data_IF_539081780507
#
_entry.id   IF_539081780507
#
_cell.length_a   1.000
_cell.length_b   1.000
_cell.length_c   1.000
_cell.angle_alpha   90.00
_cell.angle_beta   90.00
_cell.angle_gamma   90.00
#
_symmetry.space_group_name_H-M   'P 1'
#
loop_
_entity.id
_entity.type
_entity.pdbx_description
1 polymer ?
#
# COMPACT_ATOMS: atom_id res chain seq x y z
N UNK A 1 9.49 49.52 92.21
CA UNK A 1 8.50 48.64 91.96
C UNK A 1 8.78 47.44 92.00
N UNK A 2 8.54 46.82 92.80
CA UNK A 2 9.18 45.23 93.25
C UNK A 2 8.27 44.16 92.08
N UNK A 3 8.74 43.63 91.57
CA UNK A 3 7.79 42.64 90.27
C UNK A 3 7.36 41.35 91.35
N UNK A 4 6.10 41.31 90.91
CA UNK A 4 5.27 39.85 91.59
C UNK A 4 5.51 38.57 91.28
N UNK A 5 5.63 37.86 92.09
CA UNK A 5 6.07 36.36 91.82
C UNK A 5 5.10 36.21 90.50
N UNK A 6 3.97 36.39 90.17
CA UNK A 6 3.21 36.03 89.09
C UNK A 6 3.54 36.74 88.03
N UNK A 7 4.29 37.80 87.57
CA UNK A 7 4.76 38.71 86.75
C UNK A 7 6.15 38.07 86.19
N UNK A 8 7.20 37.10 87.11
CA UNK A 8 7.99 36.32 86.79
C UNK A 8 7.44 35.00 86.12
N UNK A 9 6.26 34.19 86.29
CA UNK A 9 5.83 33.22 86.33
C UNK A 9 5.33 33.15 84.49
N UNK A 10 4.71 34.35 84.64
CA UNK A 10 3.87 34.95 83.31
C UNK A 10 5.30 35.12 82.12
N UNK A 11 5.97 35.91 82.29
CA UNK A 11 6.97 36.35 81.61
C UNK A 11 7.61 34.51 80.97
N UNK A 12 8.04 33.67 82.12
CA UNK A 12 9.31 32.34 81.70
C UNK A 12 7.92 32.04 81.10
N UNK A 13 6.43 31.93 80.92
CA UNK A 13 5.57 31.43 80.17
C UNK A 13 5.66 31.62 79.06
N UNK A 14 5.95 33.05 78.98
CA UNK A 14 6.21 33.78 77.17
C UNK A 14 7.01 33.61 76.86
N UNK A 15 7.99 33.13 77.81
CA UNK A 15 9.48 33.07 76.70
C UNK A 15 9.61 31.59 76.62
N UNK A 16 9.20 30.59 77.40
CA UNK A 16 9.03 29.12 77.11
C UNK A 16 7.86 29.00 75.83
N UNK A 17 7.09 29.59 75.62
CA UNK A 17 6.31 29.30 74.57
C UNK A 17 6.63 30.00 73.04
N UNK A 18 7.10 30.88 73.17
CA UNK A 18 7.27 31.76 71.46
C UNK A 18 7.75 30.24 70.98
N UNK A 19 8.72 29.19 71.06
CA UNK A 19 8.27 28.87 69.70
C UNK A 19 7.12 27.74 69.48
N UNK A 20 6.57 27.46 70.25
CA UNK A 20 5.42 27.00 70.01
C UNK A 20 3.98 27.71 69.52
N UNK A 21 4.01 29.17 69.76
CA UNK A 21 3.04 30.16 68.85
C UNK A 21 3.59 30.13 67.88
N UNK A 22 5.25 30.32 67.70
CA UNK A 22 5.57 30.67 66.54
C UNK A 22 4.96 28.98 65.11
N UNK A 23 5.26 28.43 65.97
CA UNK A 23 5.05 27.04 64.64
C UNK A 23 3.25 26.81 65.02
N UNK A 24 2.61 27.25 66.00
CA UNK A 24 1.43 27.36 65.79
C UNK A 24 0.94 28.28 64.85
N UNK A 25 1.67 29.24 64.36
CA UNK A 25 1.56 30.76 63.37
C UNK A 25 1.22 30.10 62.04
N UNK A 26 2.49 29.33 62.12
CA UNK A 26 3.35 29.26 60.59
C UNK A 26 1.77 27.82 60.00
N UNK A 27 1.59 26.87 61.04
CA UNK A 27 0.53 26.15 60.83
C UNK A 27 -0.83 27.27 60.47
N UNK A 28 -1.27 27.68 61.18
CA UNK A 28 -2.66 28.88 60.65
C UNK A 28 -2.30 29.57 59.52
N UNK A 29 -1.17 30.09 58.96
CA UNK A 29 -0.76 30.88 57.60
C UNK A 29 -0.74 29.46 56.68
N UNK A 30 -0.53 28.30 56.93
CA UNK A 30 -0.99 26.89 55.80
C UNK A 30 -2.07 27.04 55.75
N UNK A 31 -2.85 27.23 56.72
CA UNK A 31 -4.20 26.44 56.42
C UNK A 31 -5.09 27.90 55.97
N UNK A 32 -4.64 29.09 56.43
CA UNK A 32 -5.51 30.09 55.26
C UNK A 32 -4.75 29.90 54.23
N UNK A 33 -3.75 29.66 53.65
CA UNK A 33 -3.37 29.89 52.15
C UNK A 33 -4.38 28.50 51.45
N UNK A 34 -4.61 27.40 52.05
CA UNK A 34 -4.90 26.15 51.49
C UNK A 34 -6.24 27.01 51.60
N UNK A 35 -7.36 27.09 52.36
CA UNK A 35 -8.91 27.72 52.41
C UNK A 35 -8.41 29.15 51.23
N UNK A 36 -7.34 29.65 51.29
CA UNK A 36 -7.85 30.62 49.18
C UNK A 36 -8.22 29.91 48.62
N UNK A 37 -7.28 28.71 47.84
CA UNK A 37 -7.47 27.79 46.94
C UNK A 37 -8.36 27.71 47.01
N UNK A 38 -9.78 27.27 48.03
CA UNK A 38 -10.87 26.32 48.06
C UNK A 38 -11.94 27.65 47.74
N UNK A 39 -11.72 28.48 48.79
CA UNK A 39 -12.96 29.63 48.32
C UNK A 39 -13.44 29.67 47.13
N UNK A 40 -12.15 30.29 46.23
CA UNK A 40 -12.77 30.36 44.86
C UNK A 40 -12.51 29.92 43.67
N UNK A 41 -13.73 29.57 43.31
CA UNK A 41 -13.72 28.67 41.82
C UNK A 41 -12.48 28.92 40.97
N UNK A 42 -11.88 29.88 40.54
CA UNK A 42 -10.80 30.10 39.94
C UNK A 42 -9.46 29.50 40.44
N UNK A 43 -9.40 29.98 41.34
CA UNK A 43 -7.88 29.35 42.25
C UNK A 43 -7.76 27.57 42.32
N UNK A 44 -9.05 26.76 42.51
CA UNK A 44 -8.99 25.61 42.59
C UNK A 44 -9.08 25.24 41.19
N UNK A 45 -9.68 26.09 40.43
CA UNK A 45 -9.80 25.43 39.12
C UNK A 45 -8.33 24.80 38.65
N UNK A 46 -7.16 26.27 39.09
CA UNK A 46 -5.93 26.78 38.18
C UNK A 46 -5.26 25.01 38.91
N UNK A 47 -5.58 24.60 40.21
CA UNK A 47 -4.59 23.17 40.85
C UNK A 47 -5.10 22.22 39.74
N UNK A 48 -6.96 22.31 40.18
CA UNK A 48 -7.25 20.77 39.27
C UNK A 48 -7.31 20.37 38.09
N UNK A 49 -7.74 21.90 37.27
CA UNK A 49 -7.44 21.26 35.57
C UNK A 49 -6.47 20.56 34.74
N UNK A 50 -5.21 21.14 35.77
CA UNK A 50 -3.67 20.13 34.83
C UNK A 50 -3.72 18.84 35.08
N UNK A 51 -4.58 18.25 36.38
CA UNK A 51 -4.76 16.80 36.88
C UNK A 51 -6.49 16.19 35.78
N UNK A 52 -7.02 16.70 36.24
CA UNK A 52 -8.42 16.19 34.65
C UNK A 52 -7.49 16.20 33.32
N UNK A 53 -7.08 17.38 32.88
CA UNK A 53 -6.65 17.56 31.52
C UNK A 53 -5.62 16.23 31.20
N UNK A 54 -4.67 16.11 32.17
CA UNK A 54 -3.55 14.36 31.87
C UNK A 54 -4.77 13.84 32.28
N UNK A 55 -5.70 13.75 32.74
CA UNK A 55 -6.32 12.20 32.95
C UNK A 55 -7.48 11.91 32.15
N UNK A 56 -7.82 13.48 30.99
CA UNK A 56 -8.62 13.23 29.94
C UNK A 56 -7.44 12.78 28.90
N UNK A 57 -6.56 12.89 28.87
CA UNK A 57 -5.38 12.67 27.84
C UNK A 57 -5.18 11.62 27.67
N UNK A 58 -4.95 10.87 28.35
CA UNK A 58 -4.51 9.59 29.04
C UNK A 58 -6.06 8.62 28.82
N UNK A 59 -7.16 9.34 29.05
CA UNK A 59 -8.17 8.44 28.54
C UNK A 59 -8.80 8.52 27.02
N UNK A 60 -8.20 9.47 26.52
CA UNK A 60 -7.88 9.57 25.29
C UNK A 60 -6.92 8.60 24.05
N UNK A 61 -6.08 8.20 25.68
CA UNK A 61 -5.14 6.99 24.19
C UNK A 61 -5.86 5.80 24.64
N UNK A 62 -6.20 5.37 25.67
CA UNK A 62 -6.60 4.43 26.34
C UNK A 62 -8.36 4.33 25.70
N UNK A 63 -9.19 5.07 24.88
CA UNK A 63 -10.58 4.81 24.47
C UNK A 63 -9.88 3.21 23.42
N UNK A 64 -9.40 3.68 22.34
CA UNK A 64 -9.15 2.54 21.11
C UNK A 64 -9.80 1.28 22.03
N UNK A 65 -8.79 0.67 23.18
CA UNK A 65 -8.52 -0.40 23.57
C UNK A 65 -9.59 -0.58 24.36
N UNK A 66 -10.08 0.09 25.52
CA UNK A 66 -10.92 0.43 26.22
C UNK A 66 -12.63 0.18 25.95
N UNK A 67 -12.73 0.94 25.03
CA UNK A 67 -14.43 1.33 24.40
C UNK A 67 -14.28 0.53 23.33
N UNK A 68 -13.22 0.30 22.35
CA UNK A 68 -13.58 -0.16 20.77
C UNK A 68 -13.95 -1.21 20.89
N UNK A 69 -13.85 -2.39 22.01
CA UNK A 69 -15.03 -3.83 21.53
C UNK A 69 -16.30 -3.15 21.95
N UNK A 70 -16.69 -2.69 22.53
CA UNK A 70 -17.74 -2.20 23.45
C UNK A 70 -18.39 -1.32 22.14
N UNK A 71 -17.86 -0.49 21.44
CA UNK A 71 -18.37 0.04 20.64
C UNK A 71 -18.27 -0.97 19.17
N UNK A 72 -17.56 -1.75 19.02
CA UNK A 72 -18.14 -2.74 18.04
C UNK A 72 -19.22 -4.03 17.91
N UNK A 73 -19.31 -4.10 19.31
CA UNK A 73 -20.11 -4.87 19.82
C UNK A 73 -21.94 -4.69 19.62
N UNK A 74 -21.43 -3.29 19.86
CA UNK A 74 -22.91 -2.22 19.72
C UNK A 74 -22.99 -2.33 18.30
N UNK A 75 -22.47 -1.35 17.60
CA UNK A 75 -22.28 -1.54 16.06
C UNK A 75 -22.88 -2.43 15.86
N UNK A 76 -22.28 -4.14 15.99
CA UNK A 76 -22.80 -5.17 15.48
C UNK A 76 -24.33 -5.28 15.40
N UNK A 77 -24.54 -5.16 16.83
CA UNK A 77 -26.01 -4.95 17.62
C UNK A 77 -27.25 -4.26 16.54
N UNK A 78 -26.21 -3.50 16.51
CA UNK A 78 -27.15 -2.00 15.63
C UNK A 78 -27.48 -2.61 13.97
N UNK A 79 -25.97 -2.49 13.36
CA UNK A 79 -26.77 -3.33 12.16
C UNK A 79 -27.65 -4.38 12.04
N UNK A 80 -27.23 -5.50 13.36
CA UNK A 80 -28.59 -6.42 12.80
C UNK A 80 -29.61 -6.17 13.56
N UNK A 81 -29.84 -5.47 14.16
CA UNK A 81 -31.42 -4.79 15.03
C UNK A 81 -31.60 -4.05 13.65
N UNK A 82 -31.16 -2.94 12.90
CA UNK A 82 -31.35 -1.98 11.72
C UNK A 82 -31.18 -2.08 10.52
N UNK A 83 -31.14 -3.52 9.94
CA UNK A 83 -30.74 -4.36 8.48
C UNK A 83 -31.30 -3.49 7.71
N UNK A 84 -32.70 -2.81 7.46
CA UNK A 84 -33.16 -2.10 6.80
C UNK A 84 -32.95 -0.93 6.49
N UNK A 85 -32.59 0.30 7.43
CA UNK A 85 -31.75 0.96 7.14
C UNK A 85 -30.22 0.91 6.70
N UNK A 86 -29.70 0.32 7.24
CA UNK A 86 -28.33 -0.04 6.74
C UNK A 86 -28.50 -0.26 5.29
N UNK A 87 -28.91 -1.33 4.88
CA UNK A 87 -29.19 -1.62 3.37
C UNK A 87 -29.92 -1.03 2.25
N UNK A 88 -30.52 -0.25 3.08
CA UNK A 88 -31.13 1.29 1.97
C UNK A 88 -29.74 2.43 1.60
N UNK A 89 -29.01 2.59 2.98
CA UNK A 89 -28.02 3.35 2.89
C UNK A 89 -26.84 2.75 1.87
N UNK A 90 -26.87 1.14 1.96
CA UNK A 90 -25.42 0.25 1.27
C UNK A 90 -25.99 0.64 -0.05
N UNK A 91 -27.34 0.32 -0.89
CA UNK A 91 -27.79 -0.51 -2.01
C UNK A 91 -27.37 0.21 -2.74
N UNK A 92 -27.63 1.56 -3.03
CA UNK A 92 -26.91 2.80 -4.07
C UNK A 92 -25.57 1.95 -4.62
N UNK A 93 -24.66 1.85 -3.33
CA UNK A 93 -23.24 1.55 -3.61
C UNK A 93 -23.09 0.15 -4.14
N UNK A 94 -23.92 -0.55 -3.37
CA UNK A 94 -23.96 -2.00 -3.63
C UNK A 94 -24.06 -2.39 -5.41
N UNK A 95 -25.25 -1.38 -5.79
CA UNK A 95 -25.91 -1.24 -7.22
C UNK A 95 -24.83 -1.05 -8.19
N UNK A 96 -24.04 0.34 -7.96
CA UNK A 96 -22.79 0.78 -8.62
C UNK A 96 -21.90 -0.67 -8.83
N UNK A 97 -21.45 -1.22 -7.84
CA UNK A 97 -20.29 -2.31 -7.51
C UNK A 97 -20.90 -3.51 -8.48
N UNK A 98 -21.90 -4.23 -8.48
CA UNK A 98 -22.46 -5.14 -8.78
C UNK A 98 -22.71 -4.44 -10.67
N UNK A 99 -23.36 -3.58 -10.82
CA UNK A 99 -23.07 -2.98 -12.78
C UNK A 99 -21.87 -3.22 -13.08
N UNK A 100 -21.17 -2.57 -12.33
CA UNK A 100 -19.56 -2.45 -12.82
C UNK A 100 -18.79 -4.03 -13.17
N UNK A 101 -18.99 -4.88 -12.08
CA UNK A 101 -18.89 -6.39 -11.74
C UNK A 101 -19.42 -7.07 -13.07
N UNK A 102 -20.65 -6.92 -13.50
CA UNK A 102 -21.31 -7.28 -14.53
C UNK A 102 -21.24 -6.76 -16.08
N UNK A 103 -20.76 -5.80 -16.20
CA UNK A 103 -20.02 -4.99 -16.85
C UNK A 103 -18.80 -5.54 -17.68
N UNK A 104 -17.82 -5.60 -16.44
CA UNK A 104 -16.40 -6.39 -17.08
C UNK A 104 -17.02 -7.64 -17.24
N UNK A 105 -17.69 -8.61 -16.71
CA UNK A 105 -17.55 -10.38 -16.94
C UNK A 105 -18.31 -10.15 -18.53
N UNK A 106 -19.48 -9.07 -18.60
CA UNK A 106 -20.06 -9.27 -20.20
C UNK A 106 -18.67 -8.85 -21.21
N UNK A 107 -18.39 -8.10 -21.10
CA UNK A 107 -17.03 -7.72 -22.18
C UNK A 107 -15.88 -8.70 -22.28
N UNK A 108 -15.49 -9.79 -20.99
CA UNK A 108 -14.73 -10.55 -21.10
C UNK A 108 -15.17 -11.64 -21.74
N UNK A 109 -16.23 -12.05 -21.90
CA UNK A 109 -17.31 -13.24 -22.01
C UNK A 109 -16.84 -12.89 -23.76
N UNK A 110 -17.59 -11.77 -24.17
CA UNK A 110 -17.60 -10.88 -25.59
C UNK A 110 -16.26 -10.90 -26.34
N UNK A 111 -15.01 -10.43 -25.61
CA UNK A 111 -13.60 -10.72 -25.75
C UNK A 111 -12.94 -12.53 -26.00
N UNK A 112 -13.49 -13.29 -25.31
CA UNK A 112 -13.58 -14.57 -25.54
C UNK A 112 -14.42 -15.37 -26.80
N UNK A 113 -15.15 -15.22 -26.39
CA UNK A 113 -16.05 -15.14 -27.64
C UNK A 113 -15.72 -14.49 -29.36
N UNK A 114 -15.47 -13.75 -29.13
CA UNK A 114 -14.62 -13.12 -30.35
C UNK A 114 -13.42 -13.20 -30.79
N UNK A 115 -12.21 -13.95 -29.63
CA UNK A 115 -11.66 -14.61 -29.92
C UNK A 115 -11.63 -16.32 -30.72
N UNK A 116 -12.52 -16.89 -30.23
CA UNK A 116 -13.13 -18.27 -30.60
C UNK A 116 -13.45 -18.58 -32.17
N UNK A 117 -14.31 -17.06 -32.07
CA UNK A 117 -15.19 -17.12 -33.47
C UNK A 117 -14.19 -16.64 -34.50
N UNK A 118 -13.02 -15.84 -34.05
CA UNK A 118 -12.16 -15.68 -35.14
C UNK A 118 -11.29 -16.81 -35.50
N UNK A 119 -10.92 -17.57 -34.72
CA UNK A 119 -10.03 -18.51 -34.60
C UNK A 119 -11.15 -19.76 -35.61
N UNK A 120 -12.34 -19.93 -35.35
CA UNK A 120 -13.31 -20.77 -35.56
C UNK A 120 -13.96 -20.58 -37.09
N UNK A 121 -13.79 -19.18 -37.42
CA UNK A 121 -14.66 -18.69 -38.38
C UNK A 121 -13.60 -17.67 -39.46
N UNK A 122 -12.49 -18.05 -39.40
CA UNK A 122 -11.45 -17.16 -40.15
C UNK A 122 -11.38 -17.60 -41.39
N UNK A 123 -11.99 -16.37 -42.38
CA UNK A 123 -12.37 -16.41 -43.92
C UNK A 123 -10.96 -17.12 -44.16
N UNK A 124 -9.95 -17.14 -44.23
CA UNK A 124 -8.59 -18.17 -44.61
C UNK A 124 -9.27 -19.88 -43.95
N UNK A 125 -9.72 -20.09 -42.83
CA UNK A 125 -10.25 -21.43 -42.51
C UNK A 125 -11.35 -21.75 -43.22
N UNK A 126 -12.47 -21.12 -43.99
CA UNK A 126 -13.44 -21.27 -44.45
C UNK A 126 -13.10 -21.39 -46.30
N UNK A 127 -11.90 -21.13 -46.39
CA UNK A 127 -11.78 -20.73 -47.89
C UNK A 127 -10.36 -22.10 -48.29
N UNK A 128 -9.87 -22.19 -46.81
CA UNK A 128 -9.05 -23.61 -46.78
C UNK A 128 -10.40 -24.75 -46.91
N UNK A 129 -11.19 -24.65 -46.03
CA UNK A 129 -12.28 -25.80 -46.17
C UNK A 129 -12.49 -26.31 -47.94
N UNK A 130 -13.25 -25.41 -48.49
CA UNK A 130 -13.51 -24.98 -49.71
C UNK A 130 -12.29 -25.36 -50.73
N UNK A 131 -11.24 -24.99 -50.32
CA UNK A 131 -10.10 -25.65 -51.24
C UNK A 131 -9.42 -26.93 -50.80
N UNK A 132 -9.74 -27.58 -49.69
CA UNK A 132 -9.39 -28.92 -49.52
C UNK A 132 -10.26 -29.76 -50.00
N UNK A 133 -11.38 -29.39 -50.22
CA UNK A 133 -12.83 -30.35 -50.94
C UNK A 133 -12.45 -30.02 -52.08
N UNK A 134 -11.81 -28.92 -53.41
CA UNK A 134 -11.55 -29.12 -54.89
C UNK A 134 -10.32 -29.33 -55.24
N UNK A 135 -9.19 -29.40 -54.18
CA UNK A 135 -7.38 -29.62 -54.48
C UNK A 135 -7.41 -31.25 -54.04
N UNK A 136 -8.32 -31.48 -53.09
CA UNK A 136 -8.35 -33.04 -52.59
C UNK A 136 -6.94 -33.33 -52.00
N UNK A 137 -6.03 -32.22 -51.55
CA UNK A 137 -5.07 -31.98 -50.36
C UNK A 137 -5.77 -32.05 -48.99
N UNK A 138 -4.97 -32.56 -47.99
CA UNK A 138 -5.80 -32.83 -46.80
C UNK A 138 -5.45 -31.29 -46.21
N UNK A 139 -6.33 -30.88 -45.22
CA UNK A 139 -6.26 -29.57 -44.60
C UNK A 139 -5.24 -29.38 -43.93
N UNK A 140 -4.63 -30.30 -43.25
CA UNK A 140 -3.31 -30.46 -42.49
C UNK A 140 -2.40 -29.90 -43.57
N UNK A 141 -2.02 -30.04 -44.58
CA UNK A 141 -0.93 -29.87 -45.63
C UNK A 141 -1.13 -28.71 -46.06
N UNK A 142 -2.38 -27.77 -45.78
CA UNK A 142 -3.22 -26.99 -46.55
C UNK A 142 -1.75 -25.84 -45.24
N UNK A 143 -2.42 -26.31 -44.14
CA UNK A 143 -1.95 -25.51 -43.29
C UNK A 143 -0.59 -24.89 -42.89
N UNK A 144 -0.01 -26.00 -43.33
CA UNK A 144 1.59 -26.56 -43.19
C UNK A 144 2.00 -25.56 -44.19
N UNK A 145 1.56 -25.97 -45.26
CA UNK A 145 1.89 -24.87 -46.55
C UNK A 145 1.80 -22.98 -46.53
N UNK A 146 0.61 -23.05 -45.70
CA UNK A 146 0.20 -21.55 -45.67
C UNK A 146 0.73 -20.79 -44.14
N UNK A 147 1.39 -21.91 -43.20
CA UNK A 147 2.11 -21.09 -42.12
C UNK A 147 3.57 -21.57 -42.05
N UNK A 148 3.99 -21.37 -43.19
CA UNK A 148 5.52 -21.71 -43.83
C UNK A 148 6.81 -20.27 -43.45
N UNK A 149 5.95 -19.23 -43.18
CA UNK A 149 6.60 -18.06 -43.36
C UNK A 149 7.48 -18.03 -41.90
N UNK A 150 7.96 -18.24 -41.45
CA UNK A 150 9.30 -17.97 -40.16
C UNK A 150 9.46 -16.57 -41.03
N UNK A 151 8.70 -15.35 -39.95
CA UNK A 151 9.64 -14.62 -41.28
C UNK A 151 10.66 -13.57 -39.93
N UNK A 152 11.90 -13.68 -40.12
CA UNK A 152 12.79 -13.55 -39.99
C UNK A 152 12.57 -11.77 -40.03
N UNK A 153 11.72 -10.75 -39.26
CA UNK A 153 11.66 -9.38 -39.23
C UNK A 153 13.41 -8.53 -38.92
N UNK A 154 14.03 -8.80 -38.06
CA UNK A 154 15.17 -8.31 -37.46
C UNK A 154 16.70 -8.80 -37.57
N UNK A 155 17.49 -9.06 -37.35
CA UNK A 155 18.61 -9.93 -36.92
C UNK A 155 19.87 -8.79 -36.44
N UNK A 156 20.44 -8.25 -35.58
CA UNK A 156 21.25 -7.79 -34.89
C UNK A 156 22.73 -8.84 -34.13
N UNK A 157 23.84 -8.65 -34.52
CA UNK A 157 25.04 -9.25 -34.14
C UNK A 157 25.59 -7.93 -32.97
N UNK A 158 25.74 -8.17 -32.11
CA UNK A 158 26.13 -7.30 -31.17
C UNK A 158 27.37 -7.66 -30.16
N UNK A 159 28.32 -7.07 -29.93
CA UNK A 159 29.70 -7.41 -29.47
C UNK A 159 28.71 -7.60 -27.87
N UNK A 160 29.40 -8.73 -27.05
CA UNK A 160 28.77 -9.65 -25.98
C UNK A 160 28.90 -8.40 -24.59
N UNK A 161 30.00 -7.71 -24.54
CA UNK A 161 30.38 -7.07 -23.82
C UNK A 161 30.31 -5.00 -23.47
N UNK A 162 30.50 -4.62 -24.91
CA UNK A 162 30.21 -3.25 -25.41
C UNK A 162 28.71 -3.42 -25.49
N UNK A 163 28.03 -3.89 -26.35
CA UNK A 163 26.81 -3.66 -26.52
C UNK A 163 26.86 -2.80 -28.37
N UNK A 164 28.60 -2.81 -28.00
CA UNK A 164 28.55 -2.37 -29.95
C UNK A 164 27.86 -3.31 -30.94
N UNK A 165 26.99 -2.61 -31.82
CA UNK A 165 26.39 -2.97 -33.11
C UNK A 165 27.66 -3.29 -33.98
N UNK A 166 27.73 -5.01 -34.62
CA UNK A 166 28.25 -5.11 -35.43
C UNK A 166 28.21 -5.25 -36.79
N UNK A 167 26.97 -5.66 -36.78
CA UNK A 167 25.70 -5.69 -38.20
C UNK A 167 24.64 -6.15 -37.63
N UNK A 168 23.51 -5.49 -38.59
CA UNK A 168 21.94 -5.84 -38.44
C UNK A 168 21.73 -6.11 -40.06
N UNK A 169 20.73 -6.86 -39.90
CA UNK A 169 19.74 -6.82 -40.72
C UNK A 169 18.12 -6.86 -40.95
N UNK A 170 17.77 -6.22 -41.51
CA UNK A 170 16.05 -5.85 -40.87
C UNK A 170 15.15 -5.79 -42.50
N UNK A 171 14.03 -6.26 -42.29
CA UNK A 171 13.27 -6.04 -43.33
C UNK A 171 11.94 -4.89 -43.13
N UNK A 172 12.11 -3.98 -42.41
CA UNK A 172 11.10 -2.42 -41.92
C UNK A 172 12.51 -1.84 -41.75
N UNK A 173 12.25 -0.22 -42.25
CA UNK A 173 13.62 0.49 -41.29
C UNK A 173 12.55 1.29 -40.74
N UNK A 174 12.71 0.70 -38.95
CA UNK A 174 12.20 1.70 -38.13
C UNK A 174 13.28 1.49 -36.41
N UNK A 175 13.07 2.66 -36.13
CA UNK A 175 14.01 2.92 -34.75
C UNK A 175 15.51 2.68 -35.09
N UNK A 176 16.26 3.72 -34.64
CA UNK A 176 17.65 3.77 -34.36
C UNK A 176 18.25 1.84 -33.93
N UNK A 177 19.21 1.33 -34.90
CA UNK A 177 19.57 -0.11 -34.93
C UNK A 177 21.00 -0.16 -33.28
N UNK A 178 21.48 1.39 -33.21
CA UNK A 178 22.63 1.33 -32.20
C UNK A 178 21.99 1.41 -30.54
N UNK A 179 20.57 2.06 -31.17
CA UNK A 179 19.88 2.11 -29.62
C UNK A 179 19.36 0.94 -29.82
N UNK A 180 18.88 0.38 -30.22
CA UNK A 180 18.67 -0.89 -29.93
C UNK A 180 19.11 -1.91 -29.54
N UNK A 181 20.33 -2.32 -30.09
CA UNK A 181 21.54 -2.83 -29.30
C UNK A 181 21.46 -2.79 -28.00
N UNK A 182 21.74 -1.23 -27.87
CA UNK A 182 22.35 -0.88 -26.12
C UNK A 182 20.90 -1.20 -25.36
N UNK A 183 20.03 -0.65 -25.83
CA UNK A 183 18.78 -1.39 -24.85
C UNK A 183 18.61 -3.28 -24.53
N UNK A 184 18.80 -4.09 -25.76
CA UNK A 184 19.04 -5.44 -25.72
C UNK A 184 20.15 -5.66 -24.87
N UNK A 185 21.19 -5.27 -24.70
CA UNK A 185 22.46 -5.40 -23.71
C UNK A 185 22.01 -4.92 -22.78
N UNK A 186 21.99 -4.11 -22.32
CA UNK A 186 21.66 -3.31 -21.17
C UNK A 186 20.43 -4.07 -20.31
N UNK A 187 19.12 -4.25 -21.22
CA UNK A 187 18.54 -5.93 -20.13
C UNK A 187 19.12 -6.95 -20.02
N UNK A 188 19.90 -7.28 -20.86
CA UNK A 188 20.52 -8.98 -21.00
C UNK A 188 21.65 -8.55 -19.69
N UNK A 189 22.29 -7.65 -19.28
CA UNK A 189 23.16 -7.47 -18.03
C UNK A 189 22.70 -7.63 -17.19
N UNK A 190 21.12 -6.51 -16.96
CA UNK A 190 20.11 -6.11 -15.53
C UNK A 190 19.87 -7.91 -15.39
N UNK A 191 19.50 -8.51 -16.07
CA UNK A 191 18.98 -9.46 -16.36
C UNK A 191 20.00 -10.85 -15.18
N UNK A 192 20.76 -10.62 -15.93
CA UNK A 192 22.10 -11.71 -15.72
C UNK A 192 22.55 -11.37 -14.33
N UNK A 193 22.73 -9.74 -14.02
CA UNK A 193 23.26 -9.47 -12.71
C UNK A 193 22.28 -9.64 -11.28
N UNK A 194 20.87 -9.64 -11.90
CA UNK A 194 19.82 -9.89 -10.80
C UNK A 194 19.96 -11.09 -10.28
N UNK A 195 20.05 -11.99 -11.22
CA UNK A 195 19.67 -13.45 -10.84
C UNK A 195 21.81 -14.29 -10.34
N UNK A 196 22.55 -13.21 -9.89
CA UNK A 196 24.09 -13.84 -9.55
C UNK A 196 24.09 -15.26 -9.90
N UNK A 197 24.10 -16.02 -10.99
CA UNK A 197 24.33 -17.16 -11.37
C UNK A 197 25.45 -17.02 -12.83
N UNK A 198 26.41 -16.97 -12.44
CA UNK A 198 27.58 -17.00 -13.19
C UNK A 198 27.15 -17.87 -14.29
N UNK A 199 26.23 -18.54 -15.26
CA UNK A 199 26.17 -19.20 -15.98
C UNK A 199 24.93 -19.59 -17.33
N UNK A 200 23.51 -18.82 -16.52
CA UNK A 200 22.56 -18.59 -17.32
C UNK A 200 22.55 -17.32 -18.09
N UNK A 201 22.58 -17.53 -19.36
CA UNK A 201 22.36 -16.31 -20.22
C UNK A 201 20.83 -15.96 -20.30
N UNK A 202 20.57 -15.12 -20.88
CA UNK A 202 18.65 -14.35 -21.75
C UNK A 202 18.90 -15.24 -22.52
N UNK A 203 18.38 -16.10 -23.30
CA UNK A 203 17.89 -17.03 -24.61
C UNK A 203 16.94 -16.19 -24.74
N UNK A 204 15.26 -16.28 -24.22
CA UNK A 204 14.25 -15.63 -25.54
C UNK A 204 13.74 -14.36 -24.23
N UNK A 205 13.09 -13.72 -25.40
CA UNK A 205 12.31 -12.46 -24.54
C UNK A 205 11.05 -12.77 -25.58
N UNK A 206 9.52 -13.39 -24.87
CA UNK A 206 8.58 -12.95 -25.33
C UNK A 206 7.91 -11.71 -25.07
N UNK A 207 7.25 -10.86 -26.45
CA UNK A 207 6.58 -10.14 -25.58
C UNK A 207 4.94 -10.70 -26.94
N UNK A 208 3.56 -10.00 -26.48
CA UNK A 208 2.76 -10.11 -27.18
C UNK A 208 2.30 -9.47 -28.53
N UNK A 209 3.73 -9.37 -29.25
CA UNK A 209 3.74 -8.77 -30.74
C UNK A 209 4.61 -9.81 -31.11
N UNK A 210 6.52 -9.88 -30.29
CA UNK A 210 7.41 -10.62 -30.84
C UNK A 210 8.19 -11.52 -30.09
N UNK A 211 8.38 -12.23 -30.36
CA UNK A 211 9.85 -13.07 -29.63
C UNK A 211 10.93 -12.92 -30.25
N UNK A 212 12.18 -12.43 -29.62
CA UNK A 212 13.28 -12.26 -29.37
C UNK A 212 14.12 -13.54 -28.87
N UNK A 213 15.00 -13.95 -29.85
CA UNK A 213 15.97 -14.92 -29.36
C UNK A 213 17.21 -14.35 -29.51
N UNK A 214 18.15 -14.80 -28.79
CA UNK A 214 20.04 -14.62 -28.23
C UNK A 214 20.31 -15.95 -28.48
N UNK A 215 21.42 -15.33 -29.78
CA UNK A 215 22.41 -16.85 -29.84
C UNK A 215 23.43 -16.47 -29.55
N UNK A 216 24.57 -17.39 -28.76
CA UNK A 216 25.16 -16.89 -28.47
C UNK A 216 26.42 -17.87 -29.54
N UNK A 217 27.02 -17.03 -30.35
CA UNK A 217 27.76 -16.62 -31.44
C UNK A 217 29.77 -16.75 -31.11
N UNK A 218 30.69 -17.82 -31.91
CA UNK A 218 31.76 -17.67 -31.69
C UNK A 218 31.99 -16.92 -33.17
N UNK A 219 32.40 -15.81 -33.24
CA UNK A 219 32.99 -15.62 -34.82
C UNK A 219 34.21 -15.65 -34.66
N UNK A 220 34.71 -16.69 -35.37
CA UNK A 220 35.96 -16.75 -35.71
C UNK A 220 36.39 -15.96 -36.96
N UNK A 221 37.34 -15.06 -36.64
CA UNK A 221 37.90 -13.70 -37.80
C UNK A 221 39.28 -14.52 -38.25
#
# INVERSE_FOLDING_TARGET
MATTPQDKLDSLRDILLIEDREDMQKILDRLDEIEAIFEKRKNLSEHVSPIIDEHISNFSETIPETLGPTITKTLEKQIKNSKDQVVEALYPILGKMIKRYIQNEIKMLSESINKQVNKAFSVKGIKRKIKSMFTGAKEGDIIISEHSQISILQVFVVEKNSGILLGSYTKEETIDKDMISGMLTAIKSFVEDAFEQSNQNLETIESVSYTHLTLPTKLEV
#
